data_IF_668374884320
#
_entry.id   IF_668374884320
#
_cell.length_a   1.000
_cell.length_b   1.000
_cell.length_c   1.000
_cell.angle_alpha   90.00
_cell.angle_beta   90.00
_cell.angle_gamma   90.00
#
_symmetry.space_group_name_H-M   'P 1'
#
loop_
_entity.id
_entity.type
_entity.pdbx_description
1 polymer ?
#
# COMPACT_ATOMS: atom_id res chain seq x y z
N UNK A 1 14.82 10.43 -0.90
CA UNK A 1 14.84 11.54 -0.15
C UNK A 1 15.49 10.77 0.63
N UNK A 2 14.47 10.34 1.85
CA UNK A 2 14.48 10.24 3.23
C UNK A 2 15.57 9.56 3.87
N UNK A 3 16.48 8.39 3.20
CA UNK A 3 17.06 7.60 3.46
C UNK A 3 18.39 8.06 3.96
N UNK A 4 19.12 9.47 3.43
CA UNK A 4 20.30 10.13 4.27
C UNK A 4 20.24 10.39 5.64
N UNK A 5 18.55 10.97 5.54
CA UNK A 5 18.06 11.84 6.98
C UNK A 5 17.81 10.66 8.00
N UNK A 6 17.43 9.85 7.97
CA UNK A 6 17.07 8.56 8.58
C UNK A 6 18.70 7.55 9.11
N UNK A 7 19.31 7.82 8.45
CA UNK A 7 20.71 7.03 8.88
C UNK A 7 21.35 8.62 9.79
N UNK A 8 21.54 9.83 9.58
CA UNK A 8 21.99 10.93 10.39
C UNK A 8 21.11 11.35 11.58
N UNK A 9 19.53 10.91 11.55
CA UNK A 9 19.22 11.54 12.88
C UNK A 9 17.72 10.25 13.33
N UNK A 10 18.50 9.50 13.93
CA UNK A 10 17.61 8.57 13.76
C UNK A 10 16.70 8.76 14.96
N UNK A 11 17.06 9.03 15.64
CA UNK A 11 16.02 9.64 17.33
C UNK A 11 15.53 10.71 16.57
N UNK A 12 15.26 12.00 15.76
CA UNK A 12 14.49 12.78 15.91
C UNK A 12 13.96 11.90 14.30
N UNK A 13 13.61 11.23 13.77
CA UNK A 13 13.27 10.65 12.26
C UNK A 13 11.77 9.99 13.30
N UNK A 14 11.99 8.95 14.29
CA UNK A 14 11.61 8.21 15.38
C UNK A 14 10.10 9.19 16.10
N UNK A 15 10.68 10.45 16.72
CA UNK A 15 9.98 10.97 17.14
C UNK A 15 9.06 11.63 16.44
N UNK A 16 9.05 11.89 15.02
CA UNK A 16 8.58 12.59 14.11
C UNK A 16 7.49 11.52 13.43
N UNK A 17 7.84 10.37 13.56
CA UNK A 17 6.97 9.36 13.25
C UNK A 17 5.89 9.04 14.22
N UNK A 18 6.59 9.11 15.32
CA UNK A 18 5.72 8.95 16.72
C UNK A 18 4.66 10.25 17.04
N UNK A 19 5.20 11.14 16.94
CA UNK A 19 4.22 12.11 16.44
C UNK A 19 3.23 12.21 15.51
N UNK A 20 3.46 11.84 14.29
CA UNK A 20 2.70 11.80 13.06
C UNK A 20 1.33 10.31 13.56
N UNK A 21 1.97 9.21 14.07
CA UNK A 21 1.05 7.91 14.50
C UNK A 21 -0.49 8.97 15.95
N UNK A 22 0.54 9.38 16.39
CA UNK A 22 -0.11 9.95 17.65
C UNK A 22 -1.09 10.64 17.11
N UNK A 23 -1.01 12.24 16.60
CA UNK A 23 -1.58 13.00 15.68
C UNK A 23 -2.64 12.72 14.64
N UNK A 24 -2.65 11.26 14.00
CA UNK A 24 -3.38 10.57 13.04
C UNK A 24 -4.33 9.63 13.99
N UNK A 25 -3.92 9.28 15.19
CA UNK A 25 -4.89 8.80 16.64
C UNK A 25 -5.80 9.53 16.88
N UNK A 26 -5.21 11.08 17.54
CA UNK A 26 -6.06 11.64 18.09
C UNK A 26 -6.66 12.19 16.87
N UNK A 27 -6.88 12.69 15.89
CA UNK A 27 -7.81 13.03 15.01
C UNK A 27 -9.18 11.98 14.77
N UNK A 28 -8.72 11.02 14.47
CA UNK A 28 -9.61 9.93 14.67
C UNK A 28 -10.04 8.78 15.33
N UNK A 29 -9.96 9.69 16.56
CA UNK A 29 -10.80 9.82 18.32
C UNK A 29 -10.17 7.77 18.66
N UNK A 30 -8.72 7.57 18.00
CA UNK A 30 -7.81 6.38 18.14
C UNK A 30 -8.47 5.01 17.11
N UNK A 31 -9.67 5.26 16.25
CA UNK A 31 -9.49 3.95 15.36
C UNK A 31 -8.43 4.01 14.42
N UNK A 32 -7.77 5.24 14.21
CA UNK A 32 -6.42 4.44 13.52
C UNK A 32 -5.55 4.09 14.16
N UNK A 33 -5.30 3.37 15.32
CA UNK A 33 -4.33 2.76 16.13
C UNK A 33 -4.74 1.44 15.37
N UNK A 34 -3.60 0.25 15.73
CA UNK A 34 -3.82 -1.05 15.26
C UNK A 34 -3.73 -1.67 14.08
N UNK A 35 -4.24 -2.40 13.86
CA UNK A 35 -4.43 -3.34 12.45
C UNK A 35 -5.55 -2.58 11.52
N UNK A 36 -6.58 -2.25 11.89
CA UNK A 36 -8.23 -1.88 11.80
C UNK A 36 -8.88 -2.76 10.95
N UNK A 37 -8.88 -4.00 11.92
CA UNK A 37 -9.39 -5.20 11.87
C UNK A 37 -10.67 -4.70 12.09
N UNK A 38 -11.09 -4.32 13.50
CA UNK A 38 -12.86 -4.46 14.54
C UNK A 38 -13.41 -2.85 13.69
N UNK A 39 -12.21 -2.08 12.49
CA UNK A 39 -13.36 -0.61 12.44
C UNK A 39 -13.73 -1.48 11.18
N UNK A 40 -12.79 -2.36 10.37
CA UNK A 40 -13.52 -2.75 9.08
C UNK A 40 -14.54 -3.68 9.42
N UNK A 41 -14.54 -4.62 10.46
CA UNK A 41 -15.58 -5.73 10.71
C UNK A 41 -16.86 -4.80 11.02
N UNK A 42 -16.73 -3.90 11.63
CA UNK A 42 -17.94 -3.36 12.26
C UNK A 42 -18.66 -2.39 11.02
N UNK A 43 -17.70 -1.45 10.22
CA UNK A 43 -18.74 -1.03 9.28
C UNK A 43 -19.05 -1.75 8.07
N UNK A 44 -18.63 -2.92 7.68
CA UNK A 44 -19.18 -4.21 6.54
C UNK A 44 -20.07 -4.85 7.18
N UNK A 45 -19.95 -4.85 9.00
CA UNK A 45 -21.69 -5.67 8.98
C UNK A 45 -22.34 -4.96 9.60
N UNK A 46 -22.49 -3.53 9.10
CA UNK A 46 -23.36 -2.11 9.44
C UNK A 46 -23.48 -2.11 11.19
N UNK A 47 -22.69 -2.79 12.05
CA UNK A 47 -23.06 -2.51 13.45
C UNK A 47 -22.88 -1.04 13.91
N UNK A 48 -21.79 -0.10 13.02
CA UNK A 48 -21.55 1.38 13.16
C UNK A 48 -20.83 2.08 12.45
N UNK A 49 -20.41 3.25 12.99
CA UNK A 49 -20.03 4.53 11.61
C UNK A 49 -18.77 4.63 12.19
N UNK A 50 -17.88 5.20 11.23
CA UNK A 50 -16.12 5.76 11.47
C UNK A 50 -16.20 6.86 11.34
N UNK A 51 -15.53 7.60 11.93
CA UNK A 51 -15.59 9.07 11.42
C UNK A 51 -14.71 9.29 10.47
N UNK A 52 -15.28 10.60 9.51
CA UNK A 52 -14.97 10.59 8.12
C UNK A 52 -13.54 10.47 8.05
N UNK A 53 -12.70 11.12 8.88
CA UNK A 53 -10.99 11.42 8.54
C UNK A 53 -10.72 10.28 8.99
N UNK A 54 -11.43 8.96 9.43
CA UNK A 54 -10.54 7.56 9.25
C UNK A 54 -9.40 6.77 8.50
N UNK A 55 -10.66 7.12 7.06
CA UNK A 55 -9.21 6.49 6.16
C UNK A 55 -8.07 7.27 5.65
N UNK A 56 -8.29 8.34 6.00
CA UNK A 56 -7.03 9.03 5.54
C UNK A 56 -6.03 9.21 7.08
N UNK A 57 -6.61 9.25 8.63
CA UNK A 57 -5.68 9.30 9.21
C UNK A 57 -5.12 7.51 9.72
N UNK A 58 -6.19 6.63 9.17
CA UNK A 58 -5.76 4.88 9.05
C UNK A 58 -4.28 5.09 8.10
N UNK A 59 -4.46 5.82 6.97
CA UNK A 59 -3.49 5.35 5.19
C UNK A 59 -2.22 6.21 6.24
N UNK A 60 -2.26 7.61 6.69
CA UNK A 60 -1.26 8.51 7.79
C UNK A 60 -0.31 7.42 7.99
N UNK A 61 -1.16 6.91 9.39
CA UNK A 61 -0.57 6.43 10.51
C UNK A 61 0.19 5.09 10.30
N UNK A 62 -0.67 4.52 9.07
CA UNK A 62 0.19 3.31 8.27
C UNK A 62 1.72 3.69 7.98
N UNK A 63 1.64 4.91 7.02
CA UNK A 63 2.46 5.44 6.73
C UNK A 63 3.74 5.92 7.13
N UNK A 64 3.45 6.47 8.28
CA UNK A 64 4.16 6.76 9.23
C UNK A 64 5.05 5.37 10.21
N UNK A 65 3.69 4.19 10.47
CA UNK A 65 4.45 3.11 10.87
C UNK A 65 5.51 2.39 9.87
N UNK A 66 5.32 2.60 9.28
CA UNK A 66 6.47 2.12 7.96
C UNK A 66 7.52 2.67 7.61
N UNK A 67 7.32 4.26 8.03
CA UNK A 67 8.87 4.79 7.50
C UNK A 67 9.58 5.01 8.85
N UNK A 68 9.57 4.66 10.08
CA UNK A 68 9.63 4.67 11.17
C UNK A 68 10.99 3.62 11.45
N UNK A 69 9.83 2.35 10.19
CA UNK A 69 11.29 1.05 10.02
C UNK A 69 11.06 0.24 11.01
N UNK A 70 9.89 0.37 11.85
CA UNK A 70 9.20 -0.61 13.08
C UNK A 70 9.02 -2.18 11.99
N UNK A 71 9.08 -3.83 12.10
CA UNK A 71 8.61 -4.65 11.84
C UNK A 71 7.17 -4.79 11.77
N UNK A 72 6.43 -4.91 10.60
CA UNK A 72 5.19 -4.95 10.42
C UNK A 72 4.28 -5.30 9.13
N UNK A 73 3.43 -5.61 8.76
CA UNK A 73 2.18 -5.86 7.58
C UNK A 73 1.52 -4.73 7.60
N UNK A 74 2.16 -4.44 5.82
CA UNK A 74 0.90 -3.48 5.31
C UNK A 74 -0.81 -4.12 4.91
N UNK A 75 -0.92 -5.59 5.05
CA UNK A 75 -1.84 -6.23 4.60
C UNK A 75 -2.95 -5.80 5.35
N UNK A 76 -3.29 -5.97 6.78
CA UNK A 76 -4.57 -5.47 7.61
C UNK A 76 -4.88 -3.78 7.49
N UNK A 77 -3.67 -3.32 7.66
CA UNK A 77 -4.07 -1.77 7.49
C UNK A 77 -4.81 -1.17 6.47
N UNK A 78 -4.03 -1.80 5.23
CA UNK A 78 -5.10 -1.39 4.10
C UNK A 78 -5.83 -1.47 3.51
N UNK A 79 -6.84 -3.04 3.76
CA UNK A 79 -7.79 -3.41 3.84
C UNK A 79 -8.96 -2.68 4.54
N UNK A 80 -7.99 -2.35 6.41
CA UNK A 80 -9.14 -1.69 6.71
C UNK A 80 -9.18 0.00 6.08
N UNK A 81 -7.90 0.82 5.78
CA UNK A 81 -7.96 1.84 4.95
C UNK A 81 -9.28 1.99 3.72
N UNK A 82 -9.00 0.90 3.10
CA UNK A 82 -9.71 0.72 1.91
C UNK A 82 -11.15 0.73 2.10
N UNK A 83 -11.44 0.05 3.53
CA UNK A 83 -12.88 -0.01 3.86
C UNK A 83 -13.61 1.07 4.31
N UNK A 84 -12.65 2.22 5.11
CA UNK A 84 -12.81 3.20 5.24
C UNK A 84 -13.29 4.11 4.24
N UNK A 85 -12.60 3.90 2.99
CA UNK A 85 -13.02 4.87 2.04
C UNK A 85 -13.45 4.57 1.10
N UNK A 86 -14.13 2.98 1.16
CA UNK A 86 -15.46 2.48 1.25
C UNK A 86 -16.87 3.06 1.54
N UNK A 87 -17.11 3.17 2.67
CA UNK A 87 -17.83 3.80 3.37
C UNK A 87 -17.90 5.24 3.24
N UNK A 88 -17.09 5.80 3.03
CA UNK A 88 -17.13 7.62 2.93
C UNK A 88 -18.04 7.54 1.22
N UNK A 89 -17.30 6.67 0.15
CA UNK A 89 -17.80 6.61 -1.12
C UNK A 89 -19.48 6.06 -1.73
N UNK A 90 -19.60 5.08 -0.42
CA UNK A 90 -20.97 4.74 -0.44
C UNK A 90 -22.26 5.17 0.24
N UNK A 91 -21.81 6.51 1.00
CA UNK A 91 -22.44 7.64 0.73
C UNK A 91 -22.71 8.55 -0.06
N UNK A 92 -22.32 8.24 -1.35
CA UNK A 92 -22.54 8.92 -2.52
C UNK A 92 -23.24 7.86 -3.23
N UNK A 93 -23.42 6.97 -3.47
CA UNK A 93 -24.09 5.68 -3.80
C UNK A 93 -25.06 5.24 -3.50
N UNK A 94 -26.09 5.98 -2.88
CA UNK A 94 -27.12 5.18 -2.13
C UNK A 94 -27.67 3.98 -2.70
N UNK A 95 -28.19 4.01 -4.23
CA UNK A 95 -28.67 2.96 -4.82
C UNK A 95 -27.84 2.06 -4.67
N UNK A 96 -26.90 1.57 -4.30
CA UNK A 96 -25.63 0.58 -4.22
C UNK A 96 -26.13 -0.06 -2.85
N UNK A 97 -25.91 -1.07 -2.65
CA UNK A 97 -25.39 -1.71 -1.23
C UNK A 97 -24.24 -1.09 -0.44
N UNK A 98 -24.45 -0.71 0.58
CA UNK A 98 -23.65 -0.06 1.68
C UNK A 98 -22.68 -1.03 1.47
N UNK A 99 -22.39 -2.31 2.01
CA UNK A 99 -21.23 -2.79 2.19
C UNK A 99 -20.50 -3.59 0.92
N UNK A 100 -21.17 -3.62 0.06
CA UNK A 100 -20.82 -4.22 -1.19
C UNK A 100 -19.81 -3.12 -1.72
N UNK A 101 -20.44 -1.53 -1.40
CA UNK A 101 -19.23 -0.59 -2.14
C UNK A 101 -18.16 -0.44 -0.76
N UNK A 102 -17.82 -0.87 0.00
CA UNK A 102 -17.02 -1.11 1.68
C UNK A 102 -16.34 -1.84 0.82
N UNK A 103 -16.14 -2.89 0.72
CA UNK A 103 -16.13 -4.01 0.31
C UNK A 103 -15.07 -4.34 -1.45
N UNK A 104 -15.77 -3.66 -2.13
CA UNK A 104 -15.12 -2.92 -3.27
C UNK A 104 -14.19 -1.82 -2.85
N UNK A 105 -14.12 -1.05 -1.82
CA UNK A 105 -13.31 -0.07 -1.48
C UNK A 105 -12.07 -0.64 -1.08
N UNK A 106 -12.28 -1.90 0.10
CA UNK A 106 -10.89 -2.79 0.61
C UNK A 106 -10.25 -3.54 -0.50
N UNK A 107 -11.12 -3.90 -1.76
CA UNK A 107 -9.97 -5.11 -2.87
C UNK A 107 -9.74 -3.87 -3.81
N UNK A 108 -9.95 -2.72 -4.21
CA UNK A 108 -9.49 -1.86 -5.00
C UNK A 108 -7.87 -0.99 -4.10
N UNK A 109 -8.30 -0.69 -2.86
CA UNK A 109 -6.97 0.14 -2.37
C UNK A 109 -6.27 -1.05 -1.80
N UNK A 110 -6.67 -2.20 -1.46
CA UNK A 110 -5.79 -3.20 -1.05
C UNK A 110 -4.67 -3.70 -2.59
N UNK A 111 -5.44 -3.52 -3.94
CA UNK A 111 -4.74 -3.89 -4.83
C UNK A 111 -3.84 -3.14 -5.94
N UNK A 112 -4.30 -1.70 -5.18
CA UNK A 112 -3.72 -0.22 -5.34
C UNK A 112 -1.83 -0.33 -4.89
N UNK A 113 -2.34 -1.00 -3.36
CA UNK A 113 -1.33 -0.56 -2.53
C UNK A 113 -0.26 -2.25 -3.03
N UNK A 114 -0.37 -3.55 -3.64
CA UNK A 114 -0.04 -4.54 -4.04
C UNK A 114 0.48 -4.99 -4.75
N UNK A 115 -0.56 -4.53 -6.00
CA UNK A 115 -0.14 -4.50 -7.23
C UNK A 115 -0.52 -5.91 -7.55
N UNK A 116 -1.27 -6.77 -7.26
CA UNK A 116 -1.73 -8.62 -6.93
C UNK A 116 -2.89 -8.26 -7.54
N UNK A 117 -3.63 -8.09 -8.39
CA UNK A 117 -5.05 -8.12 -8.76
C UNK A 117 -5.78 -9.43 -8.17
N UNK A 118 -5.46 -11.19 -8.77
CA UNK A 118 -6.02 -12.09 -8.32
C UNK A 118 -5.90 -12.21 -6.86
N UNK A 119 -4.82 -12.15 -6.56
CA UNK A 119 -5.07 -12.36 -4.95
C UNK A 119 -5.15 -11.35 -4.36
N UNK A 120 -5.81 -10.00 -3.96
CA UNK A 120 -6.47 -9.04 -3.77
C UNK A 120 -7.71 -9.82 -3.50
N UNK A 121 -8.55 -10.11 -5.02
CA UNK A 121 -9.93 -9.90 -5.24
C UNK A 121 -10.31 -11.53 -4.38
N UNK A 122 -9.30 -12.60 -4.49
CA UNK A 122 -9.39 -14.15 -3.59
C UNK A 122 -9.75 -13.54 -1.82
N UNK A 123 -8.54 -13.06 -1.77
CA UNK A 123 -8.31 -12.43 -0.41
C UNK A 123 -9.95 -12.16 -0.04
N UNK A 124 -10.20 -11.08 -0.65
CA UNK A 124 -11.27 -10.20 0.02
C UNK A 124 -12.46 -10.87 -0.17
N UNK A 125 -12.71 -11.29 -0.91
CA UNK A 125 -13.59 -12.44 -1.15
C UNK A 125 -14.30 -13.54 -0.52
N UNK A 126 -12.69 -14.20 0.16
CA UNK A 126 -12.69 -15.11 1.03
C UNK A 126 -13.11 -14.29 2.47
N UNK A 127 -12.50 -13.38 2.81
CA UNK A 127 -12.45 -13.09 4.38
C UNK A 127 -13.83 -12.27 4.27
N UNK A 128 -14.87 -12.18 3.50
CA UNK A 128 -16.20 -11.59 3.63
C UNK A 128 -17.41 -12.24 3.40
N UNK A 129 -17.05 -13.78 3.10
CA UNK A 129 -17.78 -14.82 2.68
C UNK A 129 -19.23 -14.00 1.83
N UNK A 130 -18.83 -13.32 0.87
CA UNK A 130 -19.66 -12.86 -0.24
C UNK A 130 -19.37 -13.00 -1.75
N UNK A 131 -19.34 -14.68 -1.91
CA UNK A 131 -19.45 -15.10 -3.57
C UNK A 131 -20.42 -14.61 -4.55
N UNK A 132 -21.29 -13.51 -3.83
CA UNK A 132 -21.93 -13.03 -5.46
C UNK A 132 -21.40 -11.71 -5.48
N UNK A 133 -20.42 -11.18 -5.18
CA UNK A 133 -19.79 -9.95 -5.25
C UNK A 133 -18.02 -10.28 -6.02
N UNK A 134 -18.04 -11.60 -6.42
CA UNK A 134 -17.18 -11.78 -7.15
C UNK A 134 -16.56 -11.31 -8.53
N UNK A 135 -17.41 -11.34 -9.56
CA UNK A 135 -17.42 -10.68 -10.49
C UNK A 135 -17.03 -9.19 -10.23
N UNK A 136 -17.83 -8.76 -9.96
CA UNK A 136 -17.59 -7.20 -9.00
C UNK A 136 -16.12 -6.58 -8.61
N UNK A 137 -15.43 -7.71 -8.02
CA UNK A 137 -14.49 -7.77 -6.91
C UNK A 137 -13.05 -8.17 -7.70
N UNK A 138 -13.40 -8.62 -9.04
CA UNK A 138 -12.15 -8.85 -10.16
C UNK A 138 -12.27 -7.51 -10.67
N UNK A 139 -13.60 -7.10 -11.04
CA UNK A 139 -13.34 -5.60 -12.27
C UNK A 139 -13.17 -4.19 -11.46
N UNK A 140 -13.06 -4.36 -10.08
CA UNK A 140 -12.19 -3.40 -9.12
C UNK A 140 -10.70 -3.72 -9.20
N UNK A 141 -10.50 -4.72 -8.75
CA UNK A 141 -9.35 -5.38 -8.83
C UNK A 141 -8.38 -4.84 -9.92
N UNK A 142 -8.87 -5.03 -11.19
CA UNK A 142 -8.05 -4.81 -12.13
C UNK A 142 -8.17 -3.61 -12.79
N UNK A 143 -9.39 -3.04 -12.72
CA UNK A 143 -8.44 -1.43 -12.64
C UNK A 143 -8.01 -0.66 -11.30
N UNK A 144 -8.15 -1.30 -9.98
CA UNK A 144 -6.90 -0.70 -9.53
C UNK A 144 -5.49 -1.47 -10.17
N UNK A 145 -5.42 -2.13 -9.90
CA UNK A 145 -4.24 -2.52 -10.41
C UNK A 145 -3.73 -1.51 -11.94
N UNK A 146 -4.37 -1.34 -12.80
CA UNK A 146 -4.13 -0.99 -14.13
C UNK A 146 -3.89 0.81 -13.60
N UNK A 147 -4.79 1.63 -13.12
CA UNK A 147 -4.62 2.51 -12.41
C UNK A 147 -3.28 2.82 -11.27
N UNK A 148 -3.25 2.06 -10.53
CA UNK A 148 -1.54 2.23 -9.66
C UNK A 148 -0.65 1.52 -10.78
N UNK A 149 -0.47 1.04 -11.41
CA UNK A 149 0.63 1.14 -12.53
C UNK A 149 1.29 1.80 -13.13
N UNK A 150 0.18 2.52 -13.84
CA UNK A 150 -0.05 3.88 -14.07
C UNK A 150 0.44 5.11 -13.63
N UNK A 151 0.30 4.81 -12.00
CA UNK A 151 0.82 6.34 -11.19
C UNK A 151 2.52 5.78 -10.64
N UNK A 152 2.64 3.97 -10.42
CA UNK A 152 3.76 3.31 -9.57
C UNK A 152 4.09 2.29 -10.51
N UNK A 153 4.89 2.60 -10.97
CA UNK A 153 5.10 0.81 -12.26
C UNK A 153 5.71 0.16 -11.61
N UNK A 154 6.27 -0.04 -10.01
CA UNK A 154 6.94 -0.74 -9.57
C UNK A 154 6.23 -1.61 -8.36
N UNK A 155 5.81 -2.74 -7.83
CA UNK A 155 5.09 -2.85 -7.00
C UNK A 155 5.86 -2.86 -5.40
N UNK A 156 5.07 -2.44 -4.67
CA UNK A 156 5.58 -2.55 -3.46
C UNK A 156 6.80 -3.64 -2.65
N UNK A 157 5.87 -4.67 -2.25
CA UNK A 157 7.28 -5.58 -1.92
C UNK A 157 8.63 -6.15 -3.29
N UNK A 158 8.02 -5.44 -4.37
CA UNK A 158 9.38 -5.62 -5.69
C UNK A 158 10.46 -5.00 -5.10
N UNK A 159 10.09 -3.74 -4.92
CA UNK A 159 10.84 -2.58 -4.28
C UNK A 159 11.62 -2.94 -2.48
N UNK A 160 10.79 -2.92 -1.89
CA UNK A 160 11.52 -3.60 -0.61
C UNK A 160 12.33 -5.19 -0.27
N UNK A 161 11.95 -5.85 -1.69
CA UNK A 161 13.01 -7.09 -2.00
C UNK A 161 14.27 -6.72 -2.35
N UNK A 162 14.69 -5.36 -3.39
CA UNK A 162 15.93 -5.24 -3.30
C UNK A 162 16.24 -5.00 -1.90
N UNK A 163 16.21 -4.42 -1.11
CA UNK A 163 17.30 -4.30 0.39
C UNK A 163 17.54 -5.63 0.74
N UNK A 164 16.98 -6.55 0.08
CA UNK A 164 17.50 -8.18 0.76
C UNK A 164 18.57 -8.66 -0.35
N UNK A 165 18.30 -8.00 -1.45
CA UNK A 165 19.38 -8.67 -3.38
C UNK A 165 20.55 -8.44 -2.70
N UNK A 166 21.63 -9.16 -3.04
CA UNK A 166 23.16 -9.01 -3.02
C UNK A 166 23.23 -8.07 -4.07
N UNK A 167 23.91 -6.75 -3.93
CA UNK A 167 24.26 -5.48 -4.87
C UNK A 167 24.95 -6.26 -6.53
N UNK A 168 24.59 -6.34 -7.79
CA UNK A 168 25.22 -7.09 -8.76
C UNK A 168 26.66 -6.38 -8.66
N UNK A 169 27.69 -6.80 -8.73
CA UNK A 169 29.06 -6.81 -8.88
C UNK A 169 29.16 -5.93 -10.16
N UNK A 170 29.29 -4.96 -10.28
CA UNK A 170 29.66 -4.21 -11.28
C UNK A 170 30.95 -4.69 -12.00
N UNK A 171 30.57 -5.00 -13.25
CA UNK A 171 31.09 -5.83 -14.60
C UNK A 171 32.54 -4.49 -14.62
N UNK A 172 33.83 -4.88 -14.65
CA UNK A 172 34.97 -3.80 -14.45
C UNK A 172 34.40 -3.49 -16.28
N UNK A 173 34.79 -2.32 -16.35
CA UNK A 173 34.33 -1.24 -17.92
C UNK A 173 35.25 -2.08 -18.51
N UNK A 174 35.01 -2.47 -19.56
CA UNK A 174 36.35 -2.58 -20.64
C UNK A 174 37.25 -1.07 -21.37
N UNK A 175 38.61 -0.87 -20.58
CA UNK A 175 39.12 -0.21 -20.82
C UNK A 175 39.80 0.51 -22.03
N UNK A 176 39.03 1.53 -22.19
CA UNK A 176 39.11 2.98 -23.23
C UNK A 176 40.49 2.78 -23.56
N UNK A 177 40.61 2.03 -25.10
CA UNK A 177 42.40 1.44 -25.15
C UNK A 177 42.80 0.56 -26.30
N UNK A 178 41.78 -0.51 -26.31
CA UNK A 178 41.99 -1.44 -27.29
C UNK A 178 41.44 -0.97 -28.83
N UNK A 179 40.77 -0.04 -29.26
CA UNK A 179 40.18 -0.11 -30.29
C UNK A 179 41.34 0.70 -31.37
N UNK A 180 42.54 0.61 -31.09
CA UNK A 180 43.23 1.31 -32.00
C UNK A 180 44.66 0.89 -32.71
N UNK A 181 45.23 -0.70 -32.04
CA UNK A 181 46.10 -1.49 -32.57
C UNK A 181 45.82 -2.09 -33.80
N UNK A 182 44.44 -2.66 -34.19
CA UNK A 182 44.30 -3.53 -34.98
C UNK A 182 44.00 -3.17 -36.28
N UNK A 183 44.28 -1.52 -37.01
CA UNK A 183 44.53 -0.97 -37.70
C UNK A 183 45.10 -0.90 -38.82
N UNK A 184 46.89 -1.38 -38.55
CA UNK A 184 48.09 -1.09 -39.01
C UNK A 184 48.82 -1.85 -39.64
N UNK A 185 48.61 -3.33 -39.30
CA UNK A 185 48.84 -4.68 -40.05
C UNK A 185 47.84 -5.40 -40.89
N UNK A 186 47.80 -4.99 -41.83
CA UNK A 186 47.55 -5.54 -43.02
C UNK A 186 48.02 -5.35 -44.39
N UNK A 187 49.70 -6.21 -44.49
CA UNK A 187 50.54 -6.31 -45.71
C UNK A 187 49.73 -6.18 -46.83
#
# INVERSE_FOLDING_TARGET
FLAPMLRTHPVLVAIACGLGIAGAGFLSGGTAYGTGYDEASLIITGNGELPTVYPFAKMAATLFSYLSGIPGGIFAPSLATGAGLGAELAGWMPAAPMAAVIVLGMVGYFTGVVQTPITAFVIVMEMTDNQGLLLPLMATALLAFVTSRLVCPEPIYRELAKYFLPRPVEAPKPAAGEKTAERDEVP
#
